data_IF_539300820526
#
_entry.id   IF_539300820526
#
_cell.length_a   1.000
_cell.length_b   1.000
_cell.length_c   1.000
_cell.angle_alpha   90.00
_cell.angle_beta   90.00
_cell.angle_gamma   90.00
#
_symmetry.space_group_name_H-M   'P 1'
#
loop_
_entity.id
_entity.type
_entity.pdbx_description
1 polymer ?
#
# COMPACT_ATOMS: atom_id res chain seq x y z
N UNK A 1 -1.95 -0.20 -20.71
CA UNK A 1 -3.35 -1.18 -20.02
C UNK A 1 -3.10 -0.28 -18.81
N UNK A 2 -4.25 0.30 -18.61
CA UNK A 2 -4.29 1.46 -17.51
C UNK A 2 -5.01 0.74 -16.20
N UNK A 3 -4.31 0.65 -14.96
CA UNK A 3 -4.72 -0.23 -14.05
C UNK A 3 -5.21 0.55 -13.04
N UNK A 4 -6.68 -0.02 -12.49
CA UNK A 4 -7.88 0.76 -12.17
C UNK A 4 -7.64 0.77 -10.87
N UNK A 5 -7.97 1.79 -9.74
CA UNK A 5 -8.03 2.33 -8.31
C UNK A 5 -7.92 1.30 -8.04
N UNK A 6 -9.27 0.57 -8.00
CA UNK A 6 -9.72 -0.24 -7.37
C UNK A 6 -8.72 -1.93 -7.45
N UNK A 7 -8.35 -2.16 -8.23
CA UNK A 7 -7.60 -3.34 -8.48
C UNK A 7 -6.39 -3.36 -7.73
N UNK A 8 -5.92 -1.74 -7.31
CA UNK A 8 -4.52 -1.50 -7.26
C UNK A 8 -4.87 -1.68 -5.21
N UNK A 9 -5.70 -0.92 -5.14
CA UNK A 9 -7.01 -0.85 -3.75
C UNK A 9 -6.92 -2.29 -2.97
N UNK A 10 -7.19 -3.51 -4.14
CA UNK A 10 -7.79 -4.82 -3.55
C UNK A 10 -5.91 -5.38 -3.32
N UNK A 11 -5.35 -5.11 -4.29
CA UNK A 11 -3.89 -5.41 -3.71
C UNK A 11 -2.99 -5.43 -2.40
N UNK A 12 -3.60 -3.98 -2.43
CA UNK A 12 -3.02 -3.35 -0.95
C UNK A 12 -3.90 -4.11 0.25
N UNK A 13 -4.98 -4.16 0.44
CA UNK A 13 -5.76 -4.51 1.17
C UNK A 13 -5.32 -6.29 1.16
N UNK A 14 -5.15 -6.92 0.66
CA UNK A 14 -4.69 -8.46 0.60
C UNK A 14 -3.62 -8.38 1.08
N UNK A 15 -2.75 -7.59 0.73
CA UNK A 15 -1.31 -7.77 1.67
C UNK A 15 -1.57 -7.64 2.99
N UNK A 16 -2.24 -6.18 3.48
CA UNK A 16 -2.12 -6.32 4.67
C UNK A 16 -2.91 -6.81 5.53
N UNK A 17 -4.41 -7.06 5.44
CA UNK A 17 -5.05 -8.56 5.57
C UNK A 17 -4.02 -9.33 5.87
N UNK A 18 -3.43 -10.12 5.35
CA UNK A 18 -2.58 -11.25 5.38
C UNK A 18 -1.14 -11.05 6.26
N UNK A 19 -0.77 -10.37 5.97
CA UNK A 19 0.69 -9.51 6.59
C UNK A 19 -0.18 -9.79 8.58
N UNK A 20 -0.97 -8.87 8.78
CA UNK A 20 -1.05 -8.12 10.22
C UNK A 20 -2.08 -8.53 10.30
N UNK A 21 -2.75 -10.26 9.94
CA UNK A 21 -3.87 -10.75 10.74
C UNK A 21 -5.45 -10.05 10.77
N UNK A 22 -5.55 -8.99 9.85
CA UNK A 22 -6.55 -8.35 9.96
C UNK A 22 -7.70 -8.83 8.83
N UNK A 23 -9.08 -8.43 9.59
CA UNK A 23 -10.00 -8.75 8.43
C UNK A 23 -9.68 -7.77 6.99
N UNK A 24 -10.00 -7.58 5.88
CA UNK A 24 -9.98 -7.08 4.34
C UNK A 24 -10.81 -5.70 4.60
N UNK A 25 -12.03 -6.34 5.36
CA UNK A 25 -12.56 -4.90 5.56
C UNK A 25 -12.58 -3.99 6.59
N UNK A 26 -11.88 -4.31 7.07
CA UNK A 26 -11.52 -3.17 8.31
C UNK A 26 -10.05 -2.18 7.78
N UNK A 27 -10.02 -2.47 6.41
CA UNK A 27 -8.99 -1.69 5.40
C UNK A 27 -9.81 -0.72 4.70
N UNK A 28 -9.37 0.48 4.72
CA UNK A 28 -10.25 1.30 4.20
C UNK A 28 -9.04 2.61 3.13
N UNK A 29 -9.52 3.28 2.43
CA UNK A 29 -8.47 4.45 2.01
C UNK A 29 -8.45 5.36 2.88
N UNK A 30 -9.05 5.55 3.55
CA UNK A 30 -8.93 6.86 5.21
C UNK A 30 -8.00 5.54 6.39
N UNK A 31 -8.14 4.41 6.03
CA UNK A 31 -7.17 3.94 7.33
C UNK A 31 -5.84 3.81 7.13
N UNK A 32 -5.40 4.23 8.59
CA UNK A 32 -3.78 4.58 8.92
C UNK A 32 -3.13 3.37 9.20
N UNK A 33 -1.81 3.32 8.49
CA UNK A 33 -0.88 1.88 9.16
C UNK A 33 -0.39 2.02 10.21
N UNK A 34 -0.42 2.69 10.99
CA UNK A 34 0.56 2.90 12.53
C UNK A 34 -0.83 3.15 12.89
N UNK A 35 -1.83 4.29 13.27
CA UNK A 35 -2.52 4.56 14.11
C UNK A 35 -3.67 3.43 13.84
N UNK A 36 -4.61 3.31 12.82
CA UNK A 36 -5.44 2.15 12.58
C UNK A 36 -5.04 0.60 12.66
N UNK A 37 -3.76 -0.15 12.35
CA UNK A 37 -3.39 -1.11 11.56
C UNK A 37 -2.13 -1.53 13.02
N UNK A 38 -1.21 -0.51 13.22
CA UNK A 38 -0.33 -0.64 14.62
C UNK A 38 0.60 -1.75 13.70
N UNK A 39 0.81 -0.78 11.94
CA UNK A 39 1.60 -1.41 11.59
C UNK A 39 2.74 -0.58 11.59
N UNK A 40 4.41 -1.23 11.95
CA UNK A 40 5.86 -0.79 12.16
C UNK A 40 6.35 -0.42 10.68
N UNK A 41 6.81 -0.03 10.80
CA UNK A 41 7.94 0.41 9.79
C UNK A 41 8.46 -0.77 8.88
N UNK A 42 8.88 -1.92 9.22
CA UNK A 42 9.29 -3.06 8.99
C UNK A 42 7.92 -3.78 8.03
N UNK A 43 6.40 -3.49 8.64
CA UNK A 43 5.10 -3.71 7.63
C UNK A 43 5.27 -2.87 6.56
N UNK A 44 5.72 -1.76 6.69
CA UNK A 44 5.26 -0.92 5.70
C UNK A 44 5.90 -0.87 4.55
N UNK A 45 7.48 -1.42 4.71
CA UNK A 45 8.46 -1.75 3.52
C UNK A 45 8.51 -2.92 3.39
N UNK A 46 7.74 -3.96 3.62
CA UNK A 46 7.47 -5.17 3.06
C UNK A 46 6.41 -5.11 2.00
N UNK A 47 5.31 -4.43 2.76
CA UNK A 47 4.46 -3.80 1.32
C UNK A 47 4.86 -2.67 0.49
N UNK A 48 5.64 -1.99 0.41
CA UNK A 48 6.39 -1.36 -0.67
C UNK A 48 7.13 -2.11 -0.95
N UNK A 49 7.86 -2.98 -1.02
CA UNK A 49 8.72 -3.74 -1.66
C UNK A 49 7.64 -4.89 -2.58
N UNK A 50 6.88 -5.32 -2.11
CA UNK A 50 5.77 -6.68 -2.87
C UNK A 50 4.59 -5.18 -3.92
N UNK A 51 4.65 -4.01 -3.71
CA UNK A 51 4.37 -2.86 -4.95
C UNK A 51 5.32 -2.89 -5.79
N UNK A 52 6.72 -2.72 -5.54
CA UNK A 52 7.53 -2.73 -6.67
C UNK A 52 7.64 -4.10 -7.50
N UNK A 53 7.50 -5.05 -6.77
CA UNK A 53 7.28 -6.03 -7.63
C UNK A 53 6.54 -6.38 -8.55
N UNK A 54 5.29 -5.85 -7.46
CA UNK A 54 4.03 -6.44 -8.74
C UNK A 54 3.84 -5.38 -10.01
N UNK A 55 4.71 -4.06 -9.34
CA UNK A 55 3.52 -3.06 -10.45
C UNK A 55 4.99 -2.25 -11.37
N UNK A 56 6.05 -2.96 -11.09
CA UNK A 56 7.81 -2.63 -11.48
C UNK A 56 7.70 -0.79 -11.48
N UNK A 57 7.48 -0.44 -10.02
CA UNK A 57 7.84 0.48 -9.60
C UNK A 57 9.28 0.98 -8.77
N UNK A 58 9.48 1.99 -8.26
CA UNK A 58 10.65 1.93 -7.36
C UNK A 58 9.69 3.48 -6.38
N UNK A 59 9.83 3.18 -5.31
CA UNK A 59 10.20 3.78 -4.34
C UNK A 59 11.30 3.91 -2.74
N UNK A 60 11.51 5.18 -2.91
CA UNK A 60 12.44 5.37 -2.04
C UNK A 60 12.29 5.35 -0.75
N UNK A 61 13.00 5.35 0.47
CA UNK A 61 13.01 5.41 1.74
C UNK A 61 12.23 6.36 2.20
N UNK A 62 12.40 7.89 1.70
CA UNK A 62 11.66 9.08 1.82
C UNK A 62 10.44 8.94 1.27
N UNK A 63 10.23 8.36 0.07
CA UNK A 63 8.89 8.59 -0.22
C UNK A 63 8.03 7.29 0.62
N UNK A 64 8.50 6.45 0.84
CA UNK A 64 7.87 5.32 1.65
C UNK A 64 7.75 5.95 2.90
N UNK A 65 8.37 6.87 3.27
CA UNK A 65 8.10 7.48 4.93
C UNK A 65 6.80 8.50 5.45
N UNK A 66 6.44 8.90 3.62
CA UNK A 66 5.46 10.33 3.40
C UNK A 66 4.10 8.60 3.27
N UNK A 67 3.91 8.06 2.96
CA UNK A 67 2.93 6.96 3.27
C UNK A 67 2.42 7.12 4.61
N UNK A 68 1.14 7.83 4.73
CA UNK A 68 0.00 7.91 6.23
C UNK A 68 -0.48 6.58 5.81
N UNK A 69 -1.36 5.95 4.68
CA UNK A 69 -2.81 5.76 4.77
C UNK A 69 -2.60 4.98 3.42
N UNK A 70 -3.49 4.21 3.90
CA UNK A 70 -3.65 3.07 2.38
C UNK A 70 -4.16 3.73 1.58
N UNK A 71 -5.10 4.70 1.30
CA UNK A 71 -5.10 5.74 0.18
C UNK A 71 -3.71 6.33 -0.30
N UNK A 72 -3.60 6.68 0.26
CA UNK A 72 -1.66 7.44 0.28
C UNK A 72 -1.00 6.35 -0.79
N UNK A 73 -0.99 5.10 -0.26
CA UNK A 73 -0.21 4.19 -0.78
C UNK A 73 -0.53 3.91 -2.04
N UNK A 74 -1.82 3.90 -2.16
CA UNK A 74 -2.88 3.47 -3.49
C UNK A 74 -2.32 4.80 -4.51
N UNK A 75 -2.23 6.17 -4.15
CA UNK A 75 -1.80 7.41 -5.06
C UNK A 75 -0.50 7.30 -5.39
N UNK A 76 0.39 6.65 -4.58
CA UNK A 76 1.71 6.55 -4.96
C UNK A 76 1.78 5.86 -6.24
N UNK A 77 1.43 4.27 -6.42
CA UNK A 77 1.53 3.27 -6.80
C UNK A 77 0.72 3.93 -8.59
N UNK A 78 -0.15 4.39 -8.35
CA UNK A 78 -1.08 4.82 -10.01
C UNK A 78 -0.05 5.97 -10.21
N UNK A 79 0.67 7.08 -9.43
CA UNK A 79 1.56 8.01 -10.21
C UNK A 79 2.84 7.56 -10.44
N UNK A 80 3.59 6.72 -9.96
CA UNK A 80 4.54 5.50 -10.59
C UNK A 80 4.16 5.04 -10.92
N UNK A 81 3.15 4.04 -12.07
CA UNK A 81 2.85 3.06 -12.98
C UNK A 81 2.77 3.77 -14.28
N UNK A 82 3.78 3.25 -15.40
CA UNK A 82 3.68 3.83 -16.20
C UNK A 82 2.37 3.83 -17.50
N UNK A 83 2.20 4.79 -17.91
CA UNK A 83 1.15 4.89 -18.70
C UNK A 83 0.96 3.88 -20.00
#
# INVERSE_FOLDING_TARGET
>A
MNLDRDEVMAKVREHLAAELEVSVDDIGETTRFRDDLDADSLDLYELVMELEDTYGIKVSEEEAARIETVGNAVDFVLERIPA
#
